data_IF_447521225479
#
_entry.id   IF_447521225479
#
_cell.length_a   1.000
_cell.length_b   1.000
_cell.length_c   1.000
_cell.angle_alpha   90.00
_cell.angle_beta   90.00
_cell.angle_gamma   90.00
#
_symmetry.space_group_name_H-M   'P 1'
#
loop_
_entity.id
_entity.type
_entity.pdbx_description
1 polymer ?
#
# COMPACT_ATOMS: atom_id res chain seq x y z
N UNK A 1 -28.83 8.33 -0.06
CA UNK A 1 -29.62 7.91 -1.59
C UNK A 1 -29.00 8.13 -2.66
N UNK A 2 -29.71 7.85 -3.83
CA UNK A 2 -28.80 7.42 -5.06
C UNK A 2 -29.12 8.76 -6.14
N UNK A 3 -28.15 9.09 -6.57
CA UNK A 3 -28.36 9.93 -7.73
C UNK A 3 -27.93 9.30 -9.35
N UNK A 4 -28.69 9.26 -10.41
CA UNK A 4 -27.68 8.45 -11.18
C UNK A 4 -27.36 7.13 -11.18
N UNK A 5 -28.05 6.51 -10.42
CA UNK A 5 -27.61 4.80 -9.76
C UNK A 5 -25.76 5.35 -8.63
N UNK A 6 -25.03 6.13 -8.36
CA UNK A 6 -24.04 6.51 -7.44
C UNK A 6 -24.85 6.90 -6.65
N UNK A 7 -24.19 6.29 -5.40
CA UNK A 7 -24.73 6.88 -3.83
C UNK A 7 -23.89 8.11 -3.26
N UNK A 8 -24.70 8.43 -2.52
CA UNK A 8 -24.45 9.84 -1.87
C UNK A 8 -24.52 9.63 -0.45
N UNK A 9 -23.60 10.07 0.36
CA UNK A 9 -23.73 10.70 1.83
C UNK A 9 -24.27 11.98 1.86
N UNK A 10 -25.81 11.95 2.90
CA UNK A 10 -26.48 13.09 3.23
C UNK A 10 -26.01 13.36 4.56
N UNK A 11 -25.52 13.98 5.69
CA UNK A 11 -25.45 14.52 6.99
C UNK A 11 -26.07 15.30 7.39
N UNK A 12 -26.74 15.28 8.62
CA UNK A 12 -26.74 16.73 9.09
C UNK A 12 -25.85 17.27 10.04
N UNK A 13 -25.59 18.84 9.60
CA UNK A 13 -25.02 19.09 10.24
C UNK A 13 -25.62 19.82 11.67
N UNK A 14 -24.46 19.24 13.22
CA UNK A 14 -25.44 20.18 14.22
C UNK A 14 -25.77 21.49 13.90
N UNK A 15 -26.56 22.11 14.69
CA UNK A 15 -26.88 23.05 14.86
C UNK A 15 -25.69 24.09 15.58
N UNK A 16 -25.07 23.66 16.23
CA UNK A 16 -24.41 24.30 16.92
C UNK A 16 -22.90 24.78 15.86
N UNK A 17 -22.45 23.92 14.92
CA UNK A 17 -22.04 23.98 13.62
C UNK A 17 -21.92 24.91 13.22
N UNK A 18 -23.26 25.05 12.71
CA UNK A 18 -23.91 25.36 11.47
C UNK A 18 -23.38 27.03 10.73
N UNK A 19 -23.08 27.50 11.97
CA UNK A 19 -22.05 28.76 11.32
C UNK A 19 -20.96 28.49 10.57
N UNK A 20 -20.30 27.76 10.80
CA UNK A 20 -19.11 27.21 10.37
C UNK A 20 -18.76 26.84 9.08
N UNK A 21 -19.52 25.57 8.90
CA UNK A 21 -19.93 24.98 7.30
C UNK A 21 -21.04 25.95 6.15
N UNK A 22 -21.73 27.13 6.97
CA UNK A 22 -22.38 27.90 6.26
C UNK A 22 -23.27 26.66 5.26
N UNK A 23 -24.54 25.99 5.68
CA UNK A 23 -25.00 24.98 5.63
C UNK A 23 -25.73 23.62 6.27
N UNK A 24 -26.62 23.31 6.26
CA UNK A 24 -27.63 22.53 7.27
C UNK A 24 -27.12 21.01 6.74
N UNK A 25 -26.55 21.42 5.81
CA UNK A 25 -26.18 19.70 5.51
C UNK A 25 -24.74 19.28 4.62
N UNK A 26 -24.47 18.35 4.75
CA UNK A 26 -23.02 17.66 4.39
C UNK A 26 -23.09 17.15 2.88
N UNK A 27 -23.03 17.10 1.99
CA UNK A 27 -23.46 16.23 1.14
C UNK A 27 -22.16 15.87 0.18
N UNK A 28 -22.32 14.52 0.37
CA UNK A 28 -20.40 13.71 -0.56
C UNK A 28 -20.87 12.97 -1.30
N UNK A 29 -20.49 12.58 -2.49
CA UNK A 29 -20.42 11.61 -3.63
C UNK A 29 -19.43 10.45 -3.38
N UNK A 30 -20.10 9.14 -3.09
CA UNK A 30 -19.29 8.10 -2.73
C UNK A 30 -19.30 7.06 -3.45
N UNK A 31 -19.07 8.03 -4.71
CA UNK A 31 -18.57 7.48 -6.31
C UNK A 31 -18.51 5.89 -7.00
N UNK A 32 -19.53 5.20 -6.27
CA UNK A 32 -19.43 3.94 -5.98
C UNK A 32 -21.58 3.68 -6.37
N UNK A 33 -21.80 2.00 -7.03
CA UNK A 33 -22.80 1.74 -7.31
C UNK A 33 -23.04 0.95 -6.88
N UNK A 34 -22.40 0.03 -5.53
CA UNK A 34 -22.44 -0.71 -5.20
C UNK A 34 -22.89 -0.21 -3.48
N UNK A 35 -24.16 -1.22 -3.38
CA UNK A 35 -24.54 -0.68 -1.56
C UNK A 35 -23.53 -1.35 -0.55
N UNK A 36 -23.11 -2.09 -0.96
CA UNK A 36 -22.18 -2.78 0.40
C UNK A 36 -20.99 -1.71 0.54
N UNK A 37 -20.31 -1.65 -0.11
CA UNK A 37 -19.19 -0.82 -0.50
C UNK A 37 -19.45 0.63 -0.11
N UNK A 38 -20.76 1.50 -0.20
CA UNK A 38 -21.42 2.23 -0.53
C UNK A 38 -21.43 2.78 1.36
N UNK A 39 -22.07 1.67 1.93
CA UNK A 39 -22.45 1.30 3.19
C UNK A 39 -20.55 1.71 3.95
N UNK A 40 -19.92 1.10 3.64
CA UNK A 40 -18.88 1.04 4.41
C UNK A 40 -18.03 2.62 4.07
N UNK A 41 -18.15 3.29 3.25
CA UNK A 41 -17.55 4.38 2.72
C UNK A 41 -18.47 5.21 3.76
N UNK A 42 -19.49 5.37 3.49
CA UNK A 42 -20.49 5.87 4.20
C UNK A 42 -20.54 5.97 6.01
N UNK A 43 -20.18 4.51 6.63
CA UNK A 43 -19.83 4.92 8.11
C UNK A 43 -18.40 5.37 8.00
N UNK A 44 -17.49 5.20 7.27
CA UNK A 44 -16.18 5.97 7.65
C UNK A 44 -16.24 7.27 7.40
N UNK A 45 -16.91 7.77 6.64
CA UNK A 45 -16.93 10.08 6.43
C UNK A 45 -17.52 10.23 7.52
N UNK A 46 -18.94 8.91 8.09
CA UNK A 46 -19.90 9.52 9.38
C UNK A 46 -18.92 9.69 10.41
N UNK A 47 -17.90 8.60 10.44
CA UNK A 47 -17.07 8.66 12.14
C UNK A 47 -16.15 9.57 11.78
N UNK A 48 -15.49 9.78 10.59
CA UNK A 48 -14.66 10.86 10.24
C UNK A 48 -14.85 12.70 10.98
N UNK A 49 -16.42 12.41 10.32
CA UNK A 49 -17.44 14.02 10.37
C UNK A 49 -17.67 13.97 12.25
N UNK A 50 -18.33 12.76 12.78
CA UNK A 50 -18.51 13.13 14.05
C UNK A 50 -17.25 13.60 15.31
N UNK A 51 -15.75 12.99 14.40
CA UNK A 51 -14.74 13.08 15.06
C UNK A 51 -14.67 14.74 14.51
N UNK A 52 -14.33 15.21 13.73
CA UNK A 52 -14.17 16.45 13.41
C UNK A 52 -15.39 17.47 14.33
N UNK A 53 -16.52 17.28 14.55
CA UNK A 53 -17.46 17.91 15.18
C UNK A 53 -17.10 18.08 17.00
N UNK A 54 -16.53 16.49 17.17
CA UNK A 54 -16.43 16.61 19.07
C UNK A 54 -15.26 17.66 19.09
N UNK A 55 -14.22 17.45 18.55
CA UNK A 55 -12.99 18.47 18.06
C UNK A 55 -13.26 20.06 18.14
N UNK A 56 -13.83 19.98 17.44
CA UNK A 56 -14.80 21.71 16.70
C UNK A 56 -15.74 22.20 17.94
N UNK A 57 -16.10 21.54 19.05
CA UNK A 57 -17.12 21.63 20.40
C UNK A 57 -15.88 21.75 21.63
N UNK A 58 -15.47 20.86 21.68
CA UNK A 58 -14.32 20.78 22.89
C UNK A 58 -12.95 21.93 22.72
N UNK A 59 -13.12 22.28 21.83
CA UNK A 59 -11.86 23.60 21.45
C UNK A 59 -10.22 22.91 21.23
N UNK A 60 -10.26 21.54 21.08
CA UNK A 60 -9.09 20.62 20.80
C UNK A 60 -8.53 20.83 19.39
N UNK A 61 -9.23 22.25 19.00
CA UNK A 61 -8.30 22.52 17.76
C UNK A 61 -6.69 22.36 18.37
N UNK A 62 -6.22 21.76 18.86
CA UNK A 62 -5.04 22.15 18.47
C UNK A 62 -4.33 21.40 16.69
N UNK A 63 -4.03 23.07 16.15
CA UNK A 63 -4.18 22.73 14.53
C UNK A 63 -3.21 21.35 14.66
N UNK A 64 -3.91 20.95 13.96
CA UNK A 64 -2.93 19.53 13.69
C UNK A 64 -3.07 19.42 12.10
N UNK A 65 -1.82 20.45 11.53
CA UNK A 65 -1.44 20.48 10.42
C UNK A 65 -1.97 19.61 9.73
N UNK A 66 -2.50 19.39 8.31
CA UNK A 66 -3.28 18.41 7.53
C UNK A 66 -1.71 17.61 7.38
N UNK A 67 -0.31 18.00 7.57
CA UNK A 67 0.67 17.54 7.46
C UNK A 67 0.70 16.45 8.74
N UNK A 68 0.10 16.52 9.78
CA UNK A 68 0.22 15.63 10.93
C UNK A 68 -0.70 14.53 10.70
N UNK A 69 -2.05 14.52 9.94
CA UNK A 69 -2.45 13.53 9.65
C UNK A 69 -2.04 12.73 9.24
N UNK A 70 -0.97 12.99 7.82
CA UNK A 70 -0.32 12.83 6.78
C UNK A 70 0.70 12.29 7.48
N UNK A 71 1.58 12.82 8.44
CA UNK A 71 2.23 12.07 9.22
C UNK A 71 2.02 10.72 10.32
N UNK A 72 0.63 11.16 10.97
CA UNK A 72 0.07 9.94 11.40
C UNK A 72 -0.32 8.25 10.42
N UNK A 73 -0.47 9.32 9.59
CA UNK A 73 -0.90 7.81 8.15
C UNK A 73 0.53 7.41 7.70
N UNK A 74 1.63 8.39 8.00
CA UNK A 74 3.34 8.03 7.59
C UNK A 74 3.71 6.74 8.89
N UNK A 75 3.19 7.14 9.79
CA UNK A 75 3.91 5.74 11.33
C UNK A 75 3.29 5.09 10.96
N UNK A 76 2.47 4.22 10.28
CA UNK A 76 2.23 2.67 10.04
C UNK A 76 2.69 2.66 8.75
N UNK A 77 3.71 3.41 7.65
CA UNK A 77 4.21 3.22 6.57
C UNK A 77 5.78 2.19 6.93
N UNK A 78 5.54 0.79 6.99
CA UNK A 78 6.51 0.01 7.24
C UNK A 78 7.24 -0.19 5.58
N UNK A 79 8.83 0.16 5.99
CA UNK A 79 9.91 0.32 4.97
C UNK A 79 9.99 -1.22 4.32
N UNK A 80 10.67 -1.28 3.00
CA UNK A 80 11.07 -2.59 2.27
C UNK A 80 11.98 -3.31 3.06
N UNK A 81 12.87 -2.88 3.83
CA UNK A 81 13.82 -3.01 5.05
C UNK A 81 13.57 -4.08 6.23
N UNK A 82 12.21 -3.12 6.53
CA UNK A 82 11.16 -3.52 7.51
C UNK A 82 10.47 -4.52 7.18
N UNK A 83 9.65 -4.79 6.24
CA UNK A 83 8.87 -5.76 5.51
C UNK A 83 9.59 -7.16 5.22
N UNK A 84 11.16 -7.24 4.46
CA UNK A 84 11.85 -8.50 4.69
C UNK A 84 12.41 -8.66 6.12
N UNK A 85 12.54 -8.04 6.91
CA UNK A 85 12.77 -8.71 8.26
C UNK A 85 11.39 -9.42 9.15
N UNK A 86 10.42 -8.35 8.79
CA UNK A 86 9.03 -9.22 8.92
C UNK A 86 8.75 -10.52 8.79
N UNK A 87 9.18 -10.60 6.99
CA UNK A 87 8.72 -11.39 6.13
C UNK A 87 9.59 -12.86 7.17
N UNK A 88 10.71 -12.88 7.11
CA UNK A 88 11.68 -13.92 7.78
C UNK A 88 11.15 -14.32 8.93
N UNK A 89 11.04 -13.23 9.82
CA UNK A 89 9.88 -13.21 11.20
C UNK A 89 8.64 -14.25 10.81
N UNK A 90 7.82 -14.25 10.36
CA UNK A 90 6.60 -14.85 9.50
C UNK A 90 6.40 -16.12 9.57
N UNK A 91 7.81 -15.88 8.33
CA UNK A 91 7.97 -17.60 7.91
C UNK A 91 7.97 -18.65 8.95
N UNK A 92 8.87 -18.28 10.21
CA UNK A 92 9.27 -19.09 11.06
C UNK A 92 10.79 -19.95 10.61
N UNK A 93 11.33 -18.84 9.25
CA UNK A 93 12.77 -19.40 9.16
C UNK A 93 13.82 -17.96 9.11
N UNK A 94 13.84 -17.89 10.39
CA UNK A 94 14.85 -16.69 11.09
C UNK A 94 16.20 -16.84 10.77
N UNK A 95 16.27 -18.65 11.28
CA UNK A 95 17.08 -19.73 11.44
C UNK A 95 17.91 -20.01 10.38
N UNK A 96 16.93 -20.01 9.02
CA UNK A 96 17.43 -20.58 7.69
C UNK A 96 18.10 -19.39 7.32
N UNK A 97 19.77 -19.63 7.41
CA UNK A 97 20.88 -18.70 6.86
C UNK A 97 20.36 -18.29 5.40
N UNK A 98 20.30 -19.15 4.42
CA UNK A 98 20.10 -19.36 2.97
C UNK A 98 19.36 -18.21 2.68
N UNK A 99 18.01 -18.70 3.36
CA UNK A 99 16.72 -18.24 3.11
C UNK A 99 16.70 -16.99 3.54
N UNK A 100 17.10 -16.42 4.69
CA UNK A 100 17.07 -15.02 5.27
C UNK A 100 18.42 -14.38 3.98
N UNK A 101 19.40 -14.70 3.71
CA UNK A 101 20.38 -14.10 3.03
C UNK A 101 19.99 -13.84 1.36
N UNK A 102 18.88 -14.54 1.21
CA UNK A 102 18.28 -14.66 -0.08
C UNK A 102 17.09 -13.09 -0.16
N UNK A 103 16.28 -13.02 0.97
CA UNK A 103 15.80 -12.01 0.96
C UNK A 103 15.90 -10.82 0.85
N UNK A 104 17.05 -10.88 2.05
CA UNK A 104 18.05 -9.48 2.48
C UNK A 104 18.88 -9.02 0.95
N UNK A 105 19.86 -9.99 0.32
CA UNK A 105 20.10 -9.78 -1.02
C UNK A 105 19.27 -9.23 -1.98
N UNK A 106 18.20 -9.88 -1.86
CA UNK A 106 17.16 -9.30 -3.30
C UNK A 106 16.39 -7.87 -2.97
N UNK A 107 16.16 -7.53 -1.58
CA UNK A 107 15.70 -6.89 -0.99
C UNK A 107 16.55 -5.71 -1.18
N UNK A 108 17.75 -5.93 -0.84
CA UNK A 108 19.34 -4.44 -1.31
C UNK A 108 19.30 -4.03 -2.27
N UNK A 109 19.31 -5.26 -2.95
CA UNK A 109 19.28 -4.75 -4.59
C UNK A 109 18.52 -4.08 -5.17
N UNK A 110 17.26 -3.77 -4.72
CA UNK A 110 15.86 -3.01 -4.99
C UNK A 110 15.85 -1.67 -4.05
N UNK A 111 16.38 -1.80 -2.96
CA UNK A 111 16.70 -0.50 -2.25
C UNK A 111 17.77 0.15 -2.85
N UNK A 112 19.12 -0.52 -3.46
CA UNK A 112 20.21 0.58 -4.15
C UNK A 112 19.75 1.08 -5.28
N UNK A 113 18.42 0.33 -6.11
CA UNK A 113 17.98 1.12 -6.99
C UNK A 113 17.16 2.26 -6.91
N UNK A 114 16.27 2.09 -6.04
CA UNK A 114 14.88 2.78 -5.34
C UNK A 114 14.75 3.81 -4.09
N UNK A 115 15.83 3.26 -3.30
CA UNK A 115 16.26 4.35 -1.82
C UNK A 115 14.79 3.16 -1.08
N UNK A 116 15.17 2.87 -0.02
CA UNK A 116 14.58 2.34 1.04
C UNK A 116 13.24 3.55 1.49
N UNK A 117 12.13 3.05 0.92
CA UNK A 117 10.76 3.74 0.87
C UNK A 117 9.64 2.67 1.78
N UNK A 118 8.57 3.81 2.48
CA UNK A 118 7.29 2.87 2.45
C UNK A 118 6.68 1.54 1.14
N UNK A 119 6.30 0.66 1.90
CA UNK A 119 6.08 0.46 0.46
C UNK A 119 5.51 0.40 -0.36
N UNK A 120 4.03 1.43 0.55
CA UNK A 120 2.92 1.98 -0.67
C UNK A 120 3.70 2.87 -1.69
N UNK A 121 4.86 3.73 -1.21
CA UNK A 121 5.63 4.35 -2.46
C UNK A 121 6.16 3.57 -3.15
N UNK A 122 6.29 2.00 -3.60
CA UNK A 122 6.47 1.55 -4.49
C UNK A 122 5.90 1.93 -6.24
N UNK A 123 6.96 1.49 -6.84
CA UNK A 123 5.79 2.05 -8.35
C UNK A 123 5.97 0.98 -8.94
N UNK A 124 5.27 0.75 -10.54
CA UNK A 124 5.49 -0.15 -11.40
C UNK A 124 7.25 0.22 -11.92
N UNK A 125 7.91 1.73 -12.02
CA UNK A 125 8.61 2.30 -12.25
C UNK A 125 10.21 1.30 -11.88
N UNK A 126 10.30 1.57 -10.17
CA UNK A 126 11.02 0.29 -9.51
C UNK A 126 11.10 -0.89 -9.80
N UNK A 127 10.11 -1.38 -10.10
CA UNK A 127 9.96 -2.89 -10.82
C UNK A 127 10.72 -3.24 -11.72
N UNK A 128 10.06 -2.06 -12.53
CA UNK A 128 10.90 -1.89 -13.84
C UNK A 128 12.61 -2.18 -14.30
N UNK A 129 13.07 -1.01 -13.25
CA UNK A 129 14.08 -0.78 -12.81
C UNK A 129 15.18 -1.88 -11.95
N UNK A 130 14.73 -2.74 -11.40
CA UNK A 130 14.85 -3.71 -10.82
C UNK A 130 15.04 -4.89 -11.67
N UNK A 131 14.12 -5.09 -13.07
CA UNK A 131 14.31 -6.02 -13.85
C UNK A 131 15.33 -5.93 -14.71
N UNK A 132 15.25 -4.27 -15.32
CA UNK A 132 16.46 -4.08 -15.85
C UNK A 132 17.71 -4.37 -15.41
N UNK A 133 18.29 -3.91 -14.35
CA UNK A 133 19.18 -3.95 -13.69
C UNK A 133 19.88 -5.80 -13.58
N UNK A 134 19.09 -6.19 -13.49
CA UNK A 134 19.14 -7.55 -13.56
C UNK A 134 19.36 -8.21 -14.27
N UNK A 135 19.29 -7.57 -15.87
CA UNK A 135 18.94 -8.10 -17.70
C UNK A 135 20.19 -7.46 -17.63
N UNK A 136 21.05 -6.10 -17.12
CA UNK A 136 22.04 -5.14 -17.37
C UNK A 136 23.25 -6.52 -16.87
N UNK A 137 23.39 -6.90 -15.80
CA UNK A 137 24.00 -8.44 -15.31
C UNK A 137 24.04 -9.61 -15.96
N UNK A 138 23.09 -9.62 -16.91
CA UNK A 138 23.22 -10.69 -17.59
C UNK A 138 22.55 -11.78 -16.75
N UNK A 139 21.63 -11.68 -15.89
CA UNK A 139 20.65 -12.44 -14.99
C UNK A 139 19.85 -13.49 -15.86
N UNK A 140 19.93 -14.74 -16.09
CA UNK A 140 19.13 -15.29 -16.47
C UNK A 140 17.70 -15.09 -16.38
N UNK A 141 16.36 -15.39 -17.78
CA UNK A 141 14.89 -15.11 -16.95
C UNK A 141 14.57 -15.88 -15.67
N UNK A 142 14.89 -16.70 -15.93
CA UNK A 142 14.50 -17.86 -14.51
C UNK A 142 15.40 -17.08 -13.27
N UNK A 143 16.52 -16.87 -13.25
CA UNK A 143 17.19 -16.26 -12.03
C UNK A 143 16.02 -14.93 -11.78
N UNK A 144 15.96 -14.21 -12.77
CA UNK A 144 14.80 -12.89 -12.54
C UNK A 144 13.33 -12.98 -11.95
N UNK A 145 13.06 -14.21 -12.91
CA UNK A 145 11.51 -14.88 -11.99
C UNK A 145 11.74 -14.91 -10.58
N UNK A 146 12.99 -15.58 -10.21
CA UNK A 146 13.06 -16.02 -8.82
C UNK A 146 13.34 -15.00 -7.74
N UNK A 147 14.00 -14.20 -8.04
CA UNK A 147 14.01 -13.03 -6.96
C UNK A 147 12.71 -11.73 -7.17
N UNK A 148 12.15 -11.86 -8.49
CA UNK A 148 10.83 -11.67 -8.56
C UNK A 148 10.08 -11.79 -7.07
N UNK A 149 10.07 -13.37 -7.44
CA UNK A 149 8.75 -14.03 -6.09
C UNK A 149 8.99 -14.03 -4.94
N UNK A 150 11.05 -13.66 -4.84
CA UNK A 150 10.71 -13.32 -3.13
C UNK A 150 10.31 -12.05 -3.08
N UNK A 151 10.51 -10.70 -3.68
CA UNK A 151 9.95 -9.28 -3.58
C UNK A 151 8.46 -9.33 -3.32
N UNK A 152 7.80 -9.88 -4.05
CA UNK A 152 6.52 -9.97 -4.41
C UNK A 152 5.78 -10.74 -3.42
N UNK A 153 6.79 -12.00 -2.39
CA UNK A 153 6.38 -12.60 -1.19
C UNK A 153 6.04 -11.86 -0.26
N UNK A 154 7.27 -11.06 -0.30
CA UNK A 154 7.48 -10.23 1.06
C UNK A 154 6.80 -9.00 0.72
N UNK A 155 6.31 -8.10 -0.40
CA UNK A 155 5.40 -6.93 -0.30
C UNK A 155 4.20 -7.32 0.02
N UNK A 156 3.36 -9.19 -0.50
CA UNK A 156 2.30 -9.36 -0.20
C UNK A 156 2.07 -9.54 0.95
N UNK A 157 2.84 -10.08 1.86
CA UNK A 157 2.80 -10.50 3.05
C UNK A 157 2.26 -9.26 3.75
N UNK A 158 3.67 -8.26 3.64
CA UNK A 158 3.75 -7.14 4.53
C UNK A 158 2.39 -6.57 4.31
N UNK A 159 1.87 -6.31 3.22
CA UNK A 159 1.14 -5.51 2.59
C UNK A 159 -0.51 -5.95 3.43
N UNK A 160 -0.33 -7.12 3.41
CA UNK A 160 -1.64 -8.15 4.29
C UNK A 160 -1.38 -7.35 5.86
N UNK A 161 -0.64 -7.81 6.47
CA UNK A 161 -0.24 -7.72 8.14
C UNK A 161 -0.59 -5.80 8.44
N UNK A 162 -0.14 -5.09 7.13
CA UNK A 162 -0.36 -3.56 8.18
C UNK A 162 -1.12 -3.02 6.93
N UNK A 163 -2.44 -3.62 6.48
CA UNK A 163 -3.50 -3.35 5.70
C UNK A 163 -3.22 -2.51 4.39
N UNK A 164 -2.11 -2.74 3.90
CA UNK A 164 -1.79 -1.99 2.44
C UNK A 164 -2.72 -1.75 1.50
N UNK A 165 -3.48 -1.27 0.83
CA UNK A 165 -4.87 -1.67 0.15
C UNK A 165 -4.29 -1.19 -1.09
N UNK A 166 -3.08 -1.21 -1.32
CA UNK A 166 -2.47 -1.09 -3.12
C UNK A 166 -1.95 -2.61 -3.69
N UNK A 167 -2.35 -2.27 -5.30
CA UNK A 167 -1.65 -3.49 -5.67
C UNK A 167 -0.27 -3.55 -6.15
N UNK A 168 0.50 -4.66 -6.18
CA UNK A 168 2.20 -5.21 -6.19
C UNK A 168 2.66 -4.41 -6.93
N UNK A 169 3.20 -3.34 -6.72
CA UNK A 169 4.02 -2.95 -8.05
C UNK A 169 4.92 -4.24 -9.06
N UNK A 170 4.88 -5.14 -8.10
CA UNK A 170 6.20 -6.34 -8.65
C UNK A 170 5.20 -7.54 -9.33
N UNK A 171 4.07 -7.41 -8.86
CA UNK A 171 3.31 -8.29 -10.17
C UNK A 171 3.57 -7.95 -11.41
N UNK A 172 2.77 -9.36 -12.31
CA UNK A 172 2.90 -9.45 -13.15
C UNK A 172 3.86 -8.32 -14.60
N UNK A 173 5.43 -8.96 -14.33
CA UNK A 173 6.31 -8.58 -14.67
C UNK A 173 6.32 -9.45 -16.18
N UNK A 174 7.21 -8.95 -16.99
CA UNK A 174 7.58 -9.59 -17.87
C UNK A 174 9.19 -9.22 -17.73
N UNK A 175 8.86 -11.07 -17.82
CA UNK A 175 10.82 -11.07 -17.46
C UNK A 175 11.67 -11.27 -19.23
N UNK A 176 11.11 -11.69 -20.00
CA UNK A 176 11.35 -12.16 -21.01
C UNK A 176 11.06 -13.92 -21.50
N UNK A 177 11.06 -13.83 -22.49
CA UNK A 177 11.36 -15.27 -23.00
C UNK A 177 12.64 -16.08 -22.81
N UNK A 178 12.77 -17.13 -21.69
CA UNK A 178 14.34 -18.03 -21.41
C UNK A 178 14.51 -18.44 -22.86
N UNK A 179 15.83 -18.57 -22.98
CA UNK A 179 15.95 -19.63 -24.01
C UNK A 179 15.72 -20.83 -23.64
N UNK A 180 15.07 -21.74 -24.61
CA UNK A 180 14.99 -22.78 -24.61
C UNK A 180 16.08 -23.48 -23.45
N UNK A 181 15.13 -24.41 -22.74
CA UNK A 181 16.20 -25.65 -21.60
C UNK A 181 16.99 -26.13 -22.71
N UNK A 182 18.58 -25.69 -22.46
CA UNK A 182 19.09 -26.99 -23.13
C UNK A 182 19.33 -28.10 -22.29
N UNK A 183 18.76 -29.40 -23.40
CA UNK A 183 18.60 -30.57 -23.43
C UNK A 183 19.89 -30.97 -22.80
N UNK A 184 20.11 -31.42 -21.37
CA UNK A 184 21.48 -31.95 -20.83
C UNK A 184 21.18 -33.34 -21.46
N UNK A 185 22.13 -33.72 -22.57
CA UNK A 185 22.40 -34.84 -23.42
C UNK A 185 22.72 -36.21 -22.02
N UNK A 186 22.07 -37.40 -21.99
CA UNK A 186 22.27 -38.31 -20.95
C UNK A 186 23.79 -38.50 -20.98
#
# INVERSE_FOLDING_TARGET
YTKRGVFYLQKRVPADLQHRYGRPFIRKSLRTKDPKQANRLASSLVDGLEREWLDLRFGISEETPASDLLLLQREQEILLSDACADYCRMKGRTDDKKFRQLAERVTDHVISLSGDKALSAYTIHDAKAFRDALKARGAAPTTIKRNFAVVRSIWNLSAREHGINKPNPFANMHYGTGAEPVKRLP
#
